data_IF_562594083678
#
_entry.id   IF_562594083678
#
_cell.length_a   1.000
_cell.length_b   1.000
_cell.length_c   1.000
_cell.angle_alpha   90.00
_cell.angle_beta   90.00
_cell.angle_gamma   90.00
#
_symmetry.space_group_name_H-M   'P 1'
#
loop_
_entity.id
_entity.type
_entity.pdbx_description
1 polymer ?
#
# COMPACT_ATOMS: atom_id res chain seq x y z
N UNK A 1 24.32 18.56 -29.41
CA UNK A 1 22.98 18.20 -28.29
C UNK A 1 21.72 17.90 -28.81
N UNK A 2 21.45 16.71 -28.83
CA UNK A 2 19.95 16.40 -29.49
C UNK A 2 18.77 16.89 -29.02
N UNK A 3 18.07 17.74 -30.07
CA UNK A 3 16.65 18.75 -29.28
C UNK A 3 15.79 17.33 -29.12
N UNK A 4 15.93 16.28 -29.28
CA UNK A 4 14.58 15.80 -29.53
C UNK A 4 14.62 15.10 -28.10
N UNK A 5 15.19 15.31 -27.10
CA UNK A 5 15.71 14.82 -25.30
C UNK A 5 15.15 15.96 -24.49
N UNK A 6 14.81 17.05 -25.27
CA UNK A 6 14.62 18.00 -23.81
C UNK A 6 12.92 17.95 -24.10
N UNK A 7 12.83 18.51 -22.63
CA UNK A 7 11.46 18.51 -22.12
C UNK A 7 10.94 19.93 -21.39
N UNK A 8 10.27 20.88 -21.96
CA UNK A 8 10.01 22.14 -21.65
C UNK A 8 11.06 23.14 -21.79
N UNK A 9 12.33 22.91 -23.28
CA UNK A 9 14.11 23.43 -23.20
C UNK A 9 14.83 23.34 -21.80
N UNK A 10 14.44 22.82 -20.95
CA UNK A 10 15.02 22.94 -19.81
C UNK A 10 15.46 21.79 -19.38
N UNK A 11 14.41 20.42 -19.29
CA UNK A 11 15.26 19.31 -18.97
C UNK A 11 15.71 18.33 -19.92
N UNK A 12 16.48 18.15 -19.52
CA UNK A 12 17.03 16.87 -20.26
C UNK A 12 17.07 15.64 -20.12
N UNK A 13 15.99 14.94 -20.77
CA UNK A 13 15.42 13.55 -20.75
C UNK A 13 16.88 12.56 -20.74
N UNK A 14 16.76 11.40 -19.42
CA UNK A 14 18.09 10.56 -19.77
C UNK A 14 16.89 8.99 -19.45
N UNK A 15 17.60 8.21 -18.92
CA UNK A 15 16.36 6.71 -18.59
C UNK A 15 15.17 6.84 -18.05
N UNK A 16 14.50 5.88 -18.07
CA UNK A 16 13.64 5.37 -17.46
C UNK A 16 13.30 4.96 -16.22
N UNK A 17 12.86 5.80 -15.05
CA UNK A 17 12.68 4.94 -13.62
C UNK A 17 12.07 3.87 -13.61
N UNK A 18 10.50 4.34 -13.67
CA UNK A 18 10.20 3.03 -14.13
C UNK A 18 8.62 3.69 -14.76
N UNK A 19 7.42 2.84 -14.83
CA UNK A 19 6.17 3.31 -15.57
C UNK A 19 5.29 2.74 -14.65
N UNK A 20 4.14 3.13 -14.16
CA UNK A 20 3.19 3.41 -13.67
C UNK A 20 1.93 2.93 -13.82
N UNK A 21 1.20 3.17 -13.38
CA UNK A 21 -0.59 3.31 -13.77
C UNK A 21 -0.69 4.55 -14.25
N UNK A 22 -0.01 5.66 -13.61
CA UNK A 22 -0.61 7.12 -13.96
C UNK A 22 0.58 7.51 -14.90
N UNK A 23 1.37 6.95 -15.21
CA UNK A 23 2.34 7.47 -16.27
C UNK A 23 3.81 6.78 -16.05
N UNK A 24 4.80 7.67 -16.70
CA UNK A 24 6.18 7.21 -17.08
C UNK A 24 6.85 8.27 -15.54
N UNK A 25 7.53 7.82 -15.09
CA UNK A 25 9.14 8.23 -14.54
C UNK A 25 10.35 8.12 -15.14
N UNK A 26 10.92 9.41 -15.57
CA UNK A 26 12.66 9.44 -15.70
C UNK A 26 13.12 10.19 -15.20
N UNK A 27 14.74 9.82 -15.32
CA UNK A 27 15.44 10.63 -14.47
C UNK A 27 15.96 12.10 -15.55
N UNK A 28 16.09 13.19 -15.42
CA UNK A 28 16.39 14.28 -16.18
C UNK A 28 17.39 14.79 -15.36
N UNK A 29 18.16 15.92 -16.11
CA UNK A 29 19.23 17.14 -15.75
C UNK A 29 18.75 18.62 -16.07
N UNK A 30 18.28 18.86 -14.80
CA UNK A 30 17.68 20.46 -15.08
C UNK A 30 19.21 21.11 -15.43
N UNK A 31 18.96 21.50 -16.50
CA UNK A 31 19.79 22.49 -17.85
C UNK A 31 19.96 24.02 -17.02
N UNK A 32 19.23 24.26 -16.26
CA UNK A 32 19.63 25.88 -15.48
C UNK A 32 20.29 25.50 -14.35
N UNK A 33 19.82 24.16 -13.21
CA UNK A 33 20.71 24.17 -12.38
C UNK A 33 22.26 22.95 -12.43
N UNK A 34 22.16 22.09 -13.25
CA UNK A 34 22.85 21.05 -13.40
C UNK A 34 22.41 19.77 -12.71
N UNK A 35 21.21 20.24 -12.06
CA UNK A 35 20.64 18.91 -10.77
C UNK A 35 20.04 17.80 -11.63
N UNK A 36 20.28 16.75 -10.89
CA UNK A 36 19.17 15.52 -11.67
C UNK A 36 18.22 15.65 -10.68
N UNK A 37 17.08 15.37 -11.37
CA UNK A 37 15.68 15.71 -11.48
C UNK A 37 15.02 13.89 -11.49
N UNK A 38 13.89 13.79 -11.32
CA UNK A 38 13.08 12.80 -11.43
C UNK A 38 11.77 13.30 -12.04
N UNK A 39 11.27 12.77 -13.22
CA UNK A 39 10.11 13.98 -13.74
C UNK A 39 8.77 12.27 -14.10
N UNK A 40 7.73 12.97 -13.31
CA UNK A 40 6.54 11.62 -13.54
C UNK A 40 5.76 12.73 -14.89
N UNK A 41 5.63 11.98 -16.20
CA UNK A 41 5.23 12.38 -16.79
C UNK A 41 3.55 11.69 -16.72
N UNK A 42 2.29 12.52 -16.69
CA UNK A 42 0.99 11.84 -16.45
C UNK A 42 0.34 12.14 -17.34
N UNK A 43 -0.15 11.36 -17.99
CA UNK A 43 -1.00 11.55 -19.59
C UNK A 43 -2.83 12.45 -19.08
N UNK A 44 -2.63 13.15 -19.60
CA UNK A 44 -4.19 13.89 -19.71
C UNK A 44 -4.62 12.94 -20.75
N UNK A 45 -5.55 12.27 -20.11
CA UNK A 45 -6.65 11.22 -20.74
C UNK A 45 -7.30 12.69 -22.33
N UNK A 46 -7.85 11.80 -23.49
CA UNK A 46 -8.63 12.51 -23.91
C UNK A 46 -10.25 12.91 -23.73
N UNK A 47 -10.36 12.36 -22.30
CA UNK A 47 -11.63 12.80 -21.90
C UNK A 47 -12.24 14.26 -21.86
N UNK A 48 -13.07 14.66 -22.11
CA UNK A 48 -13.88 15.76 -22.50
C UNK A 48 -14.11 16.51 -21.15
N UNK A 49 -13.36 16.09 -20.24
CA UNK A 49 -13.23 16.58 -19.00
C UNK A 49 -11.62 17.06 -18.76
N UNK A 50 -11.74 18.29 -18.94
CA UNK A 50 -10.38 18.96 -18.38
C UNK A 50 -9.33 17.91 -17.58
N UNK A 51 -8.30 18.86 -17.15
CA UNK A 51 -7.19 18.51 -15.67
C UNK A 51 -7.60 17.49 -14.75
N UNK A 52 -6.50 16.35 -14.71
CA UNK A 52 -6.69 15.42 -14.01
C UNK A 52 -7.00 16.04 -12.48
N UNK A 53 -7.42 15.83 -11.94
CA UNK A 53 -7.93 16.25 -10.56
C UNK A 53 -6.64 15.93 -9.39
N UNK A 54 -6.74 14.77 -9.16
CA UNK A 54 -5.63 13.69 -9.01
C UNK A 54 -4.39 14.48 -8.80
N UNK A 55 -3.95 15.03 -9.81
CA UNK A 55 -2.48 15.39 -10.14
C UNK A 55 -2.10 16.88 -9.79
N UNK A 56 -3.46 17.73 -9.76
CA UNK A 56 -3.41 19.01 -9.33
C UNK A 56 -3.89 19.34 -7.76
N UNK A 57 -4.31 17.33 -7.44
CA UNK A 57 -4.08 17.58 -6.01
C UNK A 57 -2.76 17.14 -5.20
N UNK A 58 -2.57 16.39 -5.76
CA UNK A 58 -0.81 16.23 -5.46
C UNK A 58 -0.07 17.09 -5.51
N UNK A 59 -0.19 18.21 -6.76
CA UNK A 59 0.61 19.27 -6.71
C UNK A 59 0.45 19.96 -5.41
N UNK A 60 -1.04 20.38 -5.61
CA UNK A 60 -1.23 21.51 -3.91
C UNK A 60 -1.09 20.65 -3.02
N UNK A 61 -1.09 19.23 -2.78
CA UNK A 61 -0.33 19.08 -1.36
C UNK A 61 0.78 18.97 -1.03
N UNK A 62 1.67 18.53 -2.05
CA UNK A 62 2.79 18.37 -2.04
C UNK A 62 3.79 19.98 -1.97
N UNK A 63 2.74 20.84 -2.25
CA UNK A 63 3.55 22.45 -1.98
C UNK A 63 3.38 23.14 -0.53
N UNK A 64 2.27 22.47 0.08
CA UNK A 64 1.98 22.62 1.56
C UNK A 64 2.84 21.90 2.41
N UNK A 65 2.99 20.41 1.98
CA UNK A 65 4.12 19.48 2.47
C UNK A 65 5.71 19.62 2.52
N UNK A 66 6.18 20.64 3.18
CA UNK A 66 7.81 20.80 2.95
C UNK A 66 7.85 20.17 4.31
N UNK A 67 9.23 19.18 4.01
CA UNK A 67 9.95 18.33 5.37
C UNK A 67 10.87 17.27 5.02
N UNK A 68 12.12 17.37 5.54
CA UNK A 68 13.15 16.74 5.20
C UNK A 68 12.99 14.99 4.24
N UNK A 69 11.20 14.83 5.22
CA UNK A 69 11.21 13.33 5.00
C UNK A 69 9.82 13.19 3.75
N UNK A 70 9.72 14.44 3.16
CA UNK A 70 8.55 14.43 2.07
C UNK A 70 9.31 14.64 1.24
N UNK A 71 9.03 14.07 -0.25
CA UNK A 71 9.78 14.14 -1.18
C UNK A 71 9.71 15.60 -1.89
N UNK A 72 10.59 16.52 -2.41
CA UNK A 72 10.29 17.79 -3.03
C UNK A 72 9.49 17.18 -3.99
N UNK A 73 8.40 18.45 -4.34
CA UNK A 73 8.07 18.66 -5.86
C UNK A 73 9.02 20.33 -6.61
N UNK A 74 9.99 19.84 -7.03
CA UNK A 74 10.37 21.16 -7.79
C UNK A 74 10.07 22.05 -8.60
N UNK A 75 9.11 21.30 -9.62
CA UNK A 75 8.34 21.79 -10.89
C UNK A 75 7.36 21.14 -11.03
N UNK A 76 6.09 21.58 -11.87
CA UNK A 76 4.56 21.23 -12.04
C UNK A 76 4.76 22.09 -13.43
N UNK A 77 4.73 21.36 -14.81
CA UNK A 77 4.05 21.94 -16.10
C UNK A 77 3.18 21.07 -17.15
N UNK A 78 2.50 21.93 -17.81
CA UNK A 78 1.97 21.30 -18.67
C UNK A 78 3.23 20.94 -20.38
N UNK A 79 3.01 19.95 -20.74
CA UNK A 79 3.86 19.88 -22.08
C UNK A 79 3.10 18.60 -23.19
N UNK A 80 3.21 19.46 -24.26
CA UNK A 80 2.79 18.04 -25.43
C UNK A 80 1.58 17.18 -24.74
N UNK A 81 0.25 17.96 -24.09
CA UNK A 81 -0.64 17.33 -23.95
C UNK A 81 -0.84 16.59 -22.61
N UNK A 82 0.47 16.47 -21.91
CA UNK A 82 0.64 15.67 -20.97
C UNK A 82 1.23 16.71 -19.56
N UNK A 83 0.60 16.33 -18.05
CA UNK A 83 1.35 17.14 -16.92
C UNK A 83 2.44 16.37 -16.73
N UNK A 84 3.24 17.21 -16.69
CA UNK A 84 5.22 16.58 -15.67
C UNK A 84 4.98 17.61 -14.65
N UNK A 85 5.60 16.45 -13.50
CA UNK A 85 5.75 16.84 -12.14
C UNK A 85 7.48 16.47 -12.20
N UNK A 86 8.14 17.63 -11.43
CA UNK A 86 9.26 17.26 -11.48
C UNK A 86 10.21 17.13 -9.83
N UNK A 87 10.65 16.53 -9.32
CA UNK A 87 10.67 16.13 -8.06
C UNK A 87 12.47 15.74 -7.86
N UNK A 88 12.43 15.96 -6.86
CA UNK A 88 14.02 15.48 -6.49
C UNK A 88 14.55 14.43 -6.57
N UNK A 89 15.67 13.94 -7.26
CA UNK A 89 16.57 12.92 -7.22
C UNK A 89 16.65 11.94 -6.01
N UNK A 90 16.17 10.51 -6.42
CA UNK A 90 16.19 10.00 -5.25
C UNK A 90 17.11 8.32 -5.91
N UNK A 91 17.68 8.05 -4.88
CA UNK A 91 18.65 6.68 -5.79
C UNK A 91 18.12 5.86 -5.24
N UNK A 92 17.34 5.29 -4.79
CA UNK A 92 16.69 3.96 -4.53
C UNK A 92 15.80 4.25 -3.03
N UNK A 93 14.65 2.92 -2.99
CA UNK A 93 13.58 2.93 -2.30
C UNK A 93 13.57 1.82 -1.30
N UNK A 94 12.97 1.89 0.01
CA UNK A 94 13.20 0.59 0.95
C UNK A 94 12.67 -0.70 0.38
N UNK A 95 11.92 -0.55 -0.77
CA UNK A 95 11.69 -2.25 -0.71
C UNK A 95 12.93 -2.39 -1.45
N UNK A 96 14.29 -2.13 -2.18
CA UNK A 96 15.30 -2.19 -2.74
C UNK A 96 16.45 -2.65 -1.91
N UNK A 97 16.05 -1.62 -0.39
CA UNK A 97 17.03 -2.25 0.79
C UNK A 97 16.82 -3.39 1.48
N UNK A 98 15.14 -3.91 1.54
CA UNK A 98 14.38 -4.93 2.13
C UNK A 98 14.81 -6.31 1.46
N UNK A 99 14.86 -6.10 0.05
CA UNK A 99 15.29 -7.10 -0.64
C UNK A 99 16.84 -7.53 -0.77
N UNK A 100 17.87 -6.62 -0.95
CA UNK A 100 19.27 -6.39 -0.96
C UNK A 100 19.54 -7.53 -0.27
N UNK A 101 20.11 -9.22 -0.41
CA UNK A 101 20.60 -10.22 0.36
C UNK A 101 21.77 -9.80 0.84
N UNK A 102 22.21 -8.74 0.26
CA UNK A 102 23.66 -8.41 0.59
C UNK A 102 23.91 -7.19 1.61
N UNK A 103 22.83 -6.69 2.09
CA UNK A 103 22.50 -5.55 3.02
C UNK A 103 22.45 -6.30 4.20
N UNK A 104 23.26 -6.14 5.09
CA UNK A 104 22.99 -6.71 6.32
C UNK A 104 22.12 -5.21 6.99
N UNK A 105 20.82 -5.39 7.82
CA UNK A 105 20.39 -3.92 8.70
C UNK A 105 20.28 -4.21 10.24
N UNK A 106 21.23 -3.88 11.11
CA UNK A 106 21.54 -3.74 12.81
C UNK A 106 20.43 -2.91 12.72
N UNK A 107 19.80 -3.54 13.97
CA UNK A 107 18.63 -2.84 14.85
C UNK A 107 18.65 -1.19 15.01
N UNK A 108 19.79 -0.37 15.02
CA UNK A 108 19.50 0.88 14.84
C UNK A 108 19.52 1.29 13.13
N UNK A 109 19.94 0.71 12.61
CA UNK A 109 19.39 1.11 10.91
C UNK A 109 17.74 0.76 10.74
N UNK A 110 17.45 -0.57 11.16
CA UNK A 110 15.78 -0.11 11.14
C UNK A 110 14.94 0.87 11.93
N UNK A 111 15.61 1.36 13.14
CA UNK A 111 15.00 2.28 13.76
C UNK A 111 15.45 3.33 12.92
N UNK A 112 16.08 3.66 13.12
CA UNK A 112 16.33 4.67 11.60
C UNK A 112 15.71 4.88 10.74
N UNK A 113 15.37 4.15 9.94
CA UNK A 113 14.58 4.02 8.65
C UNK A 113 12.86 4.55 9.18
N UNK A 114 12.41 3.84 10.20
CA UNK A 114 11.12 3.17 10.70
C UNK A 114 10.65 4.99 11.40
N UNK A 115 11.71 5.49 12.09
CA UNK A 115 11.38 7.09 12.62
C UNK A 115 11.69 8.28 11.60
N UNK A 116 12.37 7.87 10.45
CA UNK A 116 12.20 9.00 9.02
C UNK A 116 10.80 8.60 8.64
N UNK A 117 10.24 7.55 8.65
CA UNK A 117 8.97 7.09 8.25
C UNK A 117 8.14 7.82 8.83
N UNK A 118 8.11 7.53 10.50
CA UNK A 118 6.72 8.42 10.98
C UNK A 118 6.69 9.84 11.21
N UNK A 119 8.08 10.43 11.10
CA UNK A 119 8.68 12.19 10.88
C UNK A 119 7.53 12.40 9.87
N UNK A 120 8.09 11.49 8.53
CA UNK A 120 7.18 12.39 7.37
C UNK A 120 5.48 11.98 7.58
N UNK A 121 4.80 10.77 7.89
CA UNK A 121 3.89 10.95 8.55
C UNK A 121 3.13 11.97 9.21
N UNK A 122 3.85 11.86 10.74
CA UNK A 122 3.69 13.03 11.53
C UNK A 122 3.46 14.46 10.81
N UNK A 123 3.58 15.27 10.23
CA UNK A 123 3.81 15.92 9.26
C UNK A 123 2.86 15.98 8.53
N UNK A 124 2.55 15.01 7.52
CA UNK A 124 1.04 14.87 7.12
C UNK A 124 -0.23 14.71 7.78
N UNK A 125 -0.11 14.06 8.99
CA UNK A 125 -1.04 14.05 9.42
C UNK A 125 -1.68 15.47 10.57
N UNK A 126 -0.69 16.03 10.74
CA UNK A 126 -0.46 17.51 11.49
C UNK A 126 -1.04 18.35 10.59
N UNK A 127 -0.90 18.08 8.65
CA UNK A 127 -1.54 18.75 8.03
C UNK A 127 -2.82 18.07 8.07
N UNK A 128 -3.65 17.06 8.38
CA UNK A 128 -5.06 16.95 7.92
C UNK A 128 -4.86 16.38 6.44
N UNK A 129 -3.31 15.62 6.34
CA UNK A 129 -3.06 14.66 5.40
C UNK A 129 -2.85 13.27 5.52
N UNK A 130 -3.95 12.32 4.69
CA UNK A 130 -3.96 10.93 4.87
C UNK A 130 -2.83 10.42 3.64
N UNK A 131 -1.71 9.80 3.75
CA UNK A 131 -1.27 9.02 2.42
C UNK A 131 -1.60 8.15 1.81
N UNK A 132 -2.69 6.94 2.16
CA UNK A 132 -3.22 6.21 1.66
C UNK A 132 -2.49 5.21 1.08
N UNK A 133 -1.29 5.42 0.72
CA UNK A 133 -0.26 4.40 -0.17
C UNK A 133 1.10 3.96 0.61
N UNK A 134 1.02 3.93 1.41
CA UNK A 134 2.43 3.82 2.60
C UNK A 134 2.67 1.98 2.17
N UNK A 135 4.01 1.77 1.61
CA UNK A 135 4.57 0.77 1.49
C UNK A 135 6.24 0.90 0.68
N UNK A 136 6.98 0.07 0.84
CA UNK A 136 8.12 -0.07 0.83
C UNK A 136 9.03 0.84 -0.01
N UNK A 137 8.01 0.50 -1.32
CA UNK A 137 8.81 1.26 -2.66
C UNK A 137 8.02 2.75 -2.93
N UNK A 138 7.06 3.31 -1.68
CA UNK A 138 6.83 4.58 -2.08
C UNK A 138 7.46 5.35 -1.19
N UNK A 139 8.50 4.71 -0.28
CA UNK A 139 9.76 5.39 0.65
C UNK A 139 11.14 5.18 0.10
N UNK A 140 11.21 6.74 -0.74
CA UNK A 140 12.74 6.63 -1.42
C UNK A 140 13.23 7.15 -0.33
N UNK A 141 14.66 6.73 -0.58
CA UNK A 141 16.05 7.09 -0.32
C UNK A 141 16.93 7.74 -1.04
N UNK A 142 17.97 8.90 -0.72
CA UNK A 142 18.21 9.52 -1.00
C UNK A 142 19.85 9.72 -1.27
N UNK A 143 21.08 10.04 -1.80
CA UNK A 143 22.61 10.24 -1.79
C UNK A 143 23.06 9.90 -0.52
N UNK A 144 22.43 10.95 0.40
CA UNK A 144 22.48 11.26 1.88
C UNK A 144 21.89 10.42 2.87
N UNK A 145 21.13 9.22 2.39
CA UNK A 145 20.22 8.16 3.13
C UNK A 145 19.15 8.94 3.47
N UNK A 146 19.14 9.98 3.89
CA UNK A 146 17.34 10.58 3.84
C UNK A 146 16.09 10.08 3.30
N UNK A 147 15.64 9.21 4.27
CA UNK A 147 13.77 8.42 3.54
C UNK A 147 13.14 9.64 3.47
N UNK A 148 12.15 9.39 2.11
CA UNK A 148 11.21 10.61 2.14
C UNK A 148 9.79 9.71 1.39
N UNK A 149 8.71 10.01 1.85
CA UNK A 149 7.39 9.57 1.75
C UNK A 149 7.47 10.59 0.10
N UNK A 150 6.72 9.30 -0.75
CA UNK A 150 6.02 9.74 -2.30
C UNK A 150 5.26 9.03 -2.41
N UNK A 151 5.14 9.74 -3.88
CA UNK A 151 3.75 9.21 -4.31
C UNK A 151 2.36 9.23 -3.34
N UNK A 152 1.94 10.89 -3.74
CA UNK A 152 0.86 11.31 -2.94
C UNK A 152 -0.42 11.24 -4.01
N UNK A 153 -0.31 10.81 -4.73
CA UNK A 153 -1.71 10.10 -5.71
C UNK A 153 -3.20 9.87 -5.31
N UNK A 154 -2.74 9.10 -4.02
CA UNK A 154 -3.85 8.47 -3.18
C UNK A 154 -4.35 9.68 -2.16
N UNK A 155 -3.55 10.21 -2.01
CA UNK A 155 -3.49 11.23 -0.49
C UNK A 155 -4.87 12.32 -0.59
N UNK A 156 -4.98 12.59 0.90
CA UNK A 156 -6.47 13.34 0.94
C UNK A 156 -6.65 13.91 2.21
N UNK A 157 -6.97 14.90 2.32
CA UNK A 157 -7.58 15.87 3.48
C UNK A 157 -8.76 15.09 4.26
N UNK A 158 -8.08 14.88 5.40
CA UNK A 158 -9.29 13.82 6.33
C UNK A 158 -9.75 15.24 7.66
N UNK A 159 -10.48 14.93 8.12
CA UNK A 159 -11.37 15.40 10.03
C UNK A 159 -12.64 16.30 9.68
N UNK A 160 -13.35 15.49 8.37
CA UNK A 160 -14.37 16.49 8.19
C UNK A 160 -15.06 15.04 8.74
N UNK A 161 -16.52 15.23 9.27
CA UNK A 161 -17.20 14.20 9.93
C UNK A 161 -17.90 13.58 8.91
N UNK A 162 -18.61 14.59 7.94
CA UNK A 162 -19.26 13.66 6.04
C UNK A 162 -17.95 13.26 5.39
N UNK A 163 -17.18 13.43 5.40
CA UNK A 163 -16.28 13.52 4.58
C UNK A 163 -16.09 11.32 4.24
N UNK A 164 -16.52 11.13 3.66
CA UNK A 164 -16.67 9.55 3.03
C UNK A 164 -15.28 9.39 1.84
N UNK A 165 -14.75 7.99 2.29
CA UNK A 165 -13.38 8.07 1.37
C UNK A 165 -13.90 6.65 1.09
N UNK A 166 -13.14 6.07 -0.15
CA UNK A 166 -13.12 5.32 -0.65
C UNK A 166 -12.13 4.25 0.23
N UNK A 167 -12.25 2.92 0.55
CA UNK A 167 -11.94 1.90 1.33
C UNK A 167 -10.95 1.18 0.71
N UNK A 168 -11.05 0.75 -0.76
CA UNK A 168 -10.06 -0.04 -1.82
C UNK A 168 -8.84 0.74 -1.73
N UNK A 169 -7.86 1.49 -1.12
CA UNK A 169 -6.72 2.13 -0.68
C UNK A 169 -5.98 1.22 -0.08
N UNK A 170 -4.57 1.53 -0.40
CA UNK A 170 -3.37 1.01 0.07
C UNK A 170 -3.00 -0.78 -1.15
N UNK A 171 -2.12 -1.04 -1.03
CA UNK A 171 -1.42 -2.26 -1.67
C UNK A 171 -2.02 -3.02 -0.39
N UNK A 172 -2.48 -4.49 -0.40
CA UNK A 172 -3.44 -5.28 0.32
C UNK A 172 -2.69 -5.57 1.59
N UNK A 173 -1.78 -5.91 1.33
CA UNK A 173 -0.64 -6.58 2.37
C UNK A 173 -0.30 -4.70 3.52
N UNK A 174 -0.56 -3.98 3.03
CA UNK A 174 -0.37 -2.68 3.96
C UNK A 174 -1.70 -2.22 4.55
N UNK A 175 -2.94 -3.17 4.28
CA UNK A 175 -4.02 -2.55 4.54
C UNK A 175 -4.49 -2.63 5.26
N UNK A 176 -5.44 -1.73 6.48
CA UNK A 176 -5.81 -1.49 7.76
C UNK A 176 -7.45 -2.49 8.00
N UNK A 177 -7.47 -3.29 9.39
CA UNK A 177 -8.54 -4.17 8.98
C UNK A 177 -9.96 -3.29 9.29
N UNK A 178 -10.13 -2.27 9.71
CA UNK A 178 -10.97 -1.51 9.33
C UNK A 178 -11.34 -1.31 7.80
N UNK A 179 -10.27 -1.22 7.28
CA UNK A 179 -10.77 -0.69 5.85
C UNK A 179 -11.10 -1.85 5.22
N UNK A 180 -10.28 -3.34 5.67
CA UNK A 180 -11.03 -4.56 5.00
C UNK A 180 -12.64 -4.89 5.45
N UNK A 181 -12.90 -4.28 6.72
CA UNK A 181 -14.35 -4.37 7.10
C UNK A 181 -15.21 -2.98 6.17
N UNK A 182 -14.59 -2.63 5.31
CA UNK A 182 -15.02 -2.11 4.80
C UNK A 182 -15.81 -0.72 4.98
N UNK A 183 -15.04 -0.15 5.80
CA UNK A 183 -15.52 1.37 6.27
C UNK A 183 -15.26 2.35 5.63
N UNK A 184 -15.73 3.48 5.28
CA UNK A 184 -15.25 4.83 4.60
C UNK A 184 -15.03 6.16 5.04
N UNK A 185 -15.40 6.33 6.98
CA UNK A 185 -15.15 6.78 7.78
C UNK A 185 -13.57 6.34 8.31
N UNK A 186 -12.81 6.90 8.29
CA UNK A 186 -11.26 7.13 8.68
C UNK A 186 -10.11 7.87 8.72
N UNK A 187 -9.57 7.30 10.12
CA UNK A 187 -8.84 8.89 9.91
C UNK A 187 -6.85 8.16 10.08
N UNK A 188 -5.93 9.33 10.59
CA UNK A 188 -5.03 8.83 10.79
C UNK A 188 -3.72 7.27 10.86
N UNK A 189 -5.04 6.82 11.60
CA UNK A 189 -4.94 5.32 11.91
C UNK A 189 -4.42 4.07 10.69
N UNK A 190 -4.74 4.77 9.78
CA UNK A 190 -4.67 3.16 8.79
C UNK A 190 -3.29 3.70 8.12
N UNK A 191 -3.01 5.07 8.26
CA UNK A 191 -1.07 4.95 7.67
C UNK A 191 -0.27 4.82 8.79
N UNK A 192 -0.96 4.38 10.09
CA UNK A 192 0.22 4.15 11.13
C UNK A 192 0.48 2.65 11.05
N UNK A 193 -0.94 1.80 10.96
CA UNK A 193 -0.90 0.49 10.28
C UNK A 193 -0.36 0.08 9.47
N UNK A 194 -0.20 0.46 8.49
CA UNK A 194 0.85 0.44 6.99
C UNK A 194 2.06 0.74 7.54
N UNK A 195 2.49 1.95 8.04
CA UNK A 195 4.17 1.66 8.27
C UNK A 195 4.10 0.54 9.46
N UNK A 196 3.26 -0.05 10.30
CA UNK A 196 3.62 -0.94 11.29
C UNK A 196 4.00 -2.54 11.11
N UNK A 197 3.26 -2.32 8.85
CA UNK A 197 3.80 -3.33 8.47
C UNK A 197 4.75 -3.50 7.62
N UNK A 198 5.37 -2.40 7.15
CA UNK A 198 6.80 -1.69 6.96
C UNK A 198 7.63 -1.97 8.29
N UNK A 199 7.62 -1.72 9.38
CA UNK A 199 7.83 -2.04 10.44
C UNK A 199 8.16 -3.69 10.30
N UNK A 200 7.00 -4.43 10.31
CA UNK A 200 7.71 -5.38 10.24
C UNK A 200 8.46 -6.51 9.42
N UNK A 201 8.24 -5.63 8.27
CA UNK A 201 8.81 -6.14 6.60
C UNK A 201 10.45 -6.29 7.11
N UNK A 202 11.02 -4.91 7.62
CA UNK A 202 11.85 -4.79 8.06
C UNK A 202 12.93 -5.55 8.90
N UNK A 203 12.12 -6.32 10.01
CA UNK A 203 12.47 -6.88 11.12
C UNK A 203 12.88 -8.23 10.05
N UNK A 204 11.81 -9.00 9.52
CA UNK A 204 11.49 -9.77 8.75
C UNK A 204 12.57 -10.07 7.78
N UNK A 205 12.92 -8.70 6.58
CA UNK A 205 13.54 -9.08 5.69
C UNK A 205 12.75 -9.52 4.43
N UNK A 206 11.35 -9.96 4.20
CA UNK A 206 10.47 -9.99 3.38
C UNK A 206 8.68 -9.26 4.44
N UNK A 207 7.71 -9.40 3.15
CA UNK A 207 6.63 -9.09 3.33
C UNK A 207 6.15 -9.68 4.45
N UNK A 208 5.38 -9.25 5.51
CA UNK A 208 4.53 -9.55 6.88
C UNK A 208 3.56 -10.48 6.78
N UNK A 209 2.19 -9.72 6.18
CA UNK A 209 0.48 -10.07 6.00
C UNK A 209 0.46 -9.77 4.51
N UNK A 210 0.87 -11.12 3.46
CA UNK A 210 0.63 -11.57 2.72
C UNK A 210 -0.70 -12.40 1.89
N UNK A 211 -1.90 -11.13 1.85
CA UNK A 211 -2.69 -12.18 1.79
C UNK A 211 -3.06 -11.65 0.24
N UNK A 212 -4.38 -12.93 -0.92
CA UNK A 212 -4.67 -12.85 -1.99
C UNK A 212 -5.79 -12.38 -2.19
N UNK A 213 -6.94 -12.38 -1.40
CA UNK A 213 -7.97 -11.47 -1.33
C UNK A 213 -8.38 -10.99 -0.25
N UNK A 214 -9.04 -10.30 0.38
CA UNK A 214 -9.42 -9.22 1.50
C UNK A 214 -9.60 -9.92 2.72
N UNK A 215 -10.89 -11.15 2.40
CA UNK A 215 -10.98 -12.22 3.36
C UNK A 215 -9.58 -13.14 3.77
N UNK A 216 -8.52 -13.31 2.90
CA UNK A 216 -7.38 -13.93 3.27
C UNK A 216 -6.81 -13.02 4.20
N UNK A 217 -6.58 -11.80 3.41
CA UNK A 217 -5.86 -10.36 4.07
C UNK A 217 -6.24 -10.42 5.62
N UNK A 218 -7.28 -10.45 6.12
CA UNK A 218 -7.98 -10.70 7.35
C UNK A 218 -7.69 -12.06 7.78
N UNK A 219 -7.48 -13.22 7.81
CA UNK A 219 -6.74 -14.53 8.25
C UNK A 219 -5.82 -14.42 8.24
N UNK A 220 -4.71 -13.64 7.38
CA UNK A 220 -3.69 -13.67 7.92
C UNK A 220 -3.26 -12.36 8.91
N UNK A 221 -3.97 -11.54 8.92
CA UNK A 221 -4.16 -10.58 10.43
C UNK A 221 -4.59 -11.45 11.36
N UNK A 222 -5.67 -12.54 11.84
CA UNK A 222 -6.22 -13.10 12.65
C UNK A 222 -5.26 -13.90 13.23
N UNK A 223 -4.38 -14.63 12.53
CA UNK A 223 -3.30 -15.61 12.34
C UNK A 223 -2.09 -15.04 13.54
N UNK A 224 -1.76 -13.48 13.14
CA UNK A 224 -0.76 -13.07 13.39
C UNK A 224 -0.92 -12.66 14.49
N UNK A 225 -2.18 -12.03 15.00
CA UNK A 225 -2.57 -11.39 16.21
C UNK A 225 -4.17 -11.68 17.33
N UNK A 226 -4.68 -13.07 16.48
CA UNK A 226 -6.06 -13.26 17.38
C UNK A 226 -7.37 -12.58 16.76
N UNK A 227 -8.55 -13.26 16.89
CA UNK A 227 -9.42 -12.33 16.44
C UNK A 227 -9.46 -11.37 17.51
N UNK A 228 -9.80 -10.09 17.18
CA UNK A 228 -10.33 -8.69 17.91
C UNK A 228 -11.80 -9.34 18.60
N UNK A 229 -11.70 -9.27 20.24
CA UNK A 229 -13.00 -9.56 20.82
C UNK A 229 -13.24 -7.76 20.96
N UNK A 230 -14.59 -8.10 21.50
CA UNK A 230 -15.59 -6.86 21.81
C UNK A 230 -14.86 -5.60 22.65
N UNK A 231 -14.15 -6.24 23.61
CA UNK A 231 -13.39 -5.55 24.39
C UNK A 231 -11.78 -4.51 23.99
N UNK A 232 -11.30 -5.35 22.82
CA UNK A 232 -10.42 -4.97 22.15
C UNK A 232 -10.49 -3.87 21.03
N UNK A 233 -11.99 -3.95 20.19
CA UNK A 233 -12.34 -3.30 18.99
C UNK A 233 -13.84 -3.33 19.46
N UNK A 234 -14.73 -2.47 20.28
CA UNK A 234 -15.85 -2.14 20.29
C UNK A 234 -17.21 -2.30 19.02
N UNK A 235 -16.48 -0.71 18.15
CA UNK A 235 -17.21 -0.32 17.20
C UNK A 235 -17.12 -1.65 15.71
N UNK A 236 -16.33 -3.18 15.84
CA UNK A 236 -16.09 -3.39 14.67
C UNK A 236 -17.39 -4.30 14.35
N UNK A 237 -18.04 -4.42 15.17
CA UNK A 237 -19.76 -5.63 14.98
C UNK A 237 -20.29 -4.48 13.86
N UNK A 238 -20.24 -2.63 14.07
CA UNK A 238 -21.46 -1.75 13.35
C UNK A 238 -20.69 -1.63 11.60
N UNK A 239 -18.90 -2.39 11.55
CA UNK A 239 -18.53 -2.16 10.22
C UNK A 239 -19.48 -2.80 9.04
N UNK A 240 -19.28 -2.01 8.31
CA UNK A 240 -20.49 -2.39 6.89
C UNK A 240 -20.06 -3.50 6.54
N UNK A 241 -19.02 -4.33 5.96
CA UNK A 241 -18.29 -5.75 5.75
C UNK A 241 -18.03 -6.58 6.73
N UNK A 242 -18.49 -6.27 7.96
CA UNK A 242 -18.12 -7.30 9.06
C UNK A 242 -18.94 -8.44 9.06
N UNK A 243 -18.24 -9.30 9.49
CA UNK A 243 -18.90 -11.11 9.65
C UNK A 243 -17.96 -11.42 10.46
N UNK A 244 -19.18 -12.14 11.36
CA UNK A 244 -18.50 -13.16 12.73
C UNK A 244 -17.65 -14.16 12.15
N UNK A 245 -16.15 -14.45 12.91
CA UNK A 245 -15.26 -15.38 12.43
C UNK A 245 -14.99 -16.03 13.75
N UNK A 246 -14.52 -17.08 13.37
CA UNK A 246 -13.91 -18.54 14.12
C UNK A 246 -13.43 -17.74 15.32
N UNK A 247 -13.12 -16.95 16.88
CA UNK A 247 -11.95 -17.01 17.52
C UNK A 247 -10.44 -17.68 17.15
N UNK A 248 -9.43 -17.00 17.32
CA UNK A 248 -8.01 -17.76 17.13
C UNK A 248 -7.42 -16.96 18.01
N UNK A 249 -6.93 -17.34 19.32
CA UNK A 249 -6.35 -17.02 20.03
C UNK A 249 -4.83 -16.68 19.70
N UNK A 250 -4.50 -15.17 19.98
CA UNK A 250 -2.86 -14.35 19.49
C UNK A 250 -1.84 -14.92 20.15
N UNK A 251 -0.73 -15.70 19.35
CA UNK A 251 -0.01 -16.07 19.45
C UNK A 251 0.87 -14.95 20.56
N UNK A 252 2.09 -15.50 21.15
CA UNK A 252 2.79 -13.82 21.46
C UNK A 252 3.48 -13.48 20.43
N UNK A 253 3.61 -12.11 20.43
CA UNK A 253 4.33 -11.08 19.70
C UNK A 253 6.01 -11.72 19.00
N UNK A 254 6.15 -11.94 20.28
CA UNK A 254 7.63 -12.81 20.47
C UNK A 254 7.93 -13.69 19.28
N UNK A 255 7.08 -14.50 19.20
CA UNK A 255 7.49 -15.98 18.76
C UNK A 255 7.25 -15.15 16.94
N UNK A 256 6.65 -14.51 16.45
CA UNK A 256 6.94 -13.48 15.24
C UNK A 256 8.12 -13.04 14.71
N UNK A 257 8.75 -12.22 16.26
CA UNK A 257 10.08 -11.59 15.75
C UNK A 257 10.86 -11.50 16.60
N UNK A 258 11.44 -13.03 16.99
CA UNK A 258 12.39 -13.49 18.07
C UNK A 258 13.32 -12.74 18.48
N UNK A 259 14.28 -12.38 17.69
CA UNK A 259 15.32 -11.47 17.74
C UNK A 259 14.96 -9.55 18.04
N UNK A 260 13.85 -9.33 18.21
CA UNK A 260 13.70 -8.11 18.32
C UNK A 260 13.65 -7.86 19.95
N UNK A 261 14.20 -6.77 20.08
CA UNK A 261 13.96 -5.69 21.62
C UNK A 261 12.33 -5.94 22.22
N UNK A 262 11.93 -5.70 23.52
CA UNK A 262 10.80 -5.35 23.84
C UNK A 262 10.68 -4.43 23.72
N UNK A 263 11.33 -2.83 23.51
CA UNK A 263 10.58 -1.49 23.37
C UNK A 263 9.85 -1.83 21.39
N UNK A 264 10.63 -2.36 20.68
CA UNK A 264 10.58 -2.79 19.62
C UNK A 264 8.85 -3.46 19.37
N UNK A 265 8.56 -4.28 19.99
CA UNK A 265 8.28 -5.42 20.09
C UNK A 265 6.58 -4.08 21.20
N UNK A 266 6.67 -3.99 22.04
CA UNK A 266 5.67 -2.49 23.00
C UNK A 266 5.13 -1.94 21.44
N UNK A 267 6.49 -0.98 21.01
CA UNK A 267 5.91 -0.37 19.46
C UNK A 267 5.13 -0.97 18.87
N UNK A 268 5.56 -2.08 18.21
CA UNK A 268 4.44 -2.54 17.47
C UNK A 268 3.33 -3.14 17.42
N UNK A 269 3.13 -3.63 18.61
CA UNK A 269 2.16 -3.88 19.16
C UNK A 269 1.06 -2.68 19.53
N UNK A 270 0.96 -1.58 19.74
CA UNK A 270 0.79 -0.24 20.00
C UNK A 270 0.21 0.29 18.11
N UNK A 271 0.69 -0.01 17.28
CA UNK A 271 1.15 -0.17 15.86
C UNK A 271 -0.24 -0.49 15.25
N UNK A 272 -0.52 -2.15 15.79
CA UNK A 272 -1.00 -3.14 15.25
C UNK A 272 -2.29 -2.92 15.78
N UNK A 273 -2.62 -2.43 17.45
CA UNK A 273 -4.11 -2.16 17.62
C UNK A 273 -5.40 -1.99 17.16
N UNK A 274 -6.12 -3.09 16.89
CA UNK A 274 -7.12 -3.34 15.98
C UNK A 274 -7.86 -2.08 15.90
N UNK A 275 -8.78 -1.44 17.16
CA UNK A 275 -8.89 -0.26 16.95
C UNK A 275 -8.70 1.44 16.80
N UNK A 276 -9.06 1.59 15.83
CA UNK A 276 -8.75 2.70 15.41
C UNK A 276 -8.22 3.93 15.75
N UNK A 277 -9.06 3.44 17.35
CA UNK A 277 -9.18 5.18 17.96
C UNK A 277 -8.41 5.07 18.63
N UNK A 278 -7.97 3.72 19.54
CA UNK A 278 -6.83 3.33 20.24
C UNK A 278 -5.88 3.01 19.97
N UNK A 279 -5.51 3.09 18.95
CA UNK A 279 -4.11 2.98 17.62
C UNK A 279 -3.47 3.85 18.60
N UNK A 280 -1.93 3.62 18.51
CA UNK A 280 -0.92 4.64 18.58
C UNK A 280 -1.29 5.36 17.47
N UNK A 281 -0.80 7.03 17.51
CA UNK A 281 -0.94 8.14 16.68
C UNK A 281 1.06 8.05 16.41
N UNK A 282 1.15 8.82 15.13
CA UNK A 282 2.43 8.87 14.65
C UNK A 282 3.35 9.66 15.61
N UNK A 283 2.56 11.20 16.31
CA UNK A 283 3.17 11.89 17.57
C UNK A 283 3.74 10.87 18.59
N UNK A 284 2.55 10.27 18.92
CA UNK A 284 2.73 9.16 20.17
C UNK A 284 4.04 8.38 20.09
N UNK A 285 3.77 7.49 18.82
CA UNK A 285 5.17 7.07 18.06
C UNK A 285 6.58 7.42 18.07
N UNK A 286 6.27 8.58 17.54
CA UNK A 286 8.21 9.17 18.00
C UNK A 286 8.17 9.29 19.26
N UNK A 287 7.75 9.89 20.24
CA UNK A 287 8.10 10.07 21.77
C UNK A 287 8.38 8.12 22.18
N UNK A 288 7.88 7.14 21.76
CA UNK A 288 7.90 6.08 22.46
C UNK A 288 9.39 5.56 22.78
N UNK A 289 9.83 5.14 23.93
CA UNK A 289 11.34 4.63 24.33
C UNK A 289 12.02 3.86 23.33
N UNK A 290 11.34 2.81 22.45
CA UNK A 290 12.28 2.52 21.45
C UNK A 290 13.15 3.43 20.53
N UNK A 291 12.67 4.43 20.72
CA UNK A 291 13.37 5.59 19.49
C UNK A 291 14.82 6.28 20.33
N UNK A 292 14.65 6.21 22.02
CA UNK A 292 15.26 7.15 22.73
C UNK A 292 16.18 5.69 23.42
N UNK A 293 16.17 4.46 23.18
CA UNK A 293 16.93 3.47 23.84
C UNK A 293 17.73 2.94 23.28
N UNK A 294 18.85 2.59 23.90
CA UNK A 294 20.08 2.17 22.77
C UNK A 294 19.50 0.53 22.35
N UNK A 295 20.53 0.30 20.97
CA UNK A 295 21.22 1.66 19.78
C UNK A 295 20.65 2.60 19.46
N UNK A 296 20.99 3.82 19.72
CA UNK A 296 20.17 5.21 18.88
C UNK A 296 20.53 4.59 17.44
N UNK A 297 19.29 5.16 16.97
CA UNK A 297 18.82 5.47 15.13
C UNK A 297 20.45 5.49 14.60
N UNK A 298 20.76 5.10 13.46
CA UNK A 298 21.91 5.48 12.82
C UNK A 298 21.34 6.52 11.99
N UNK A 299 22.56 7.28 11.98
CA UNK A 299 22.37 8.60 11.20
C UNK A 299 22.34 8.01 9.71
N UNK A 300 21.57 8.65 9.21
CA UNK A 300 20.80 8.83 7.94
C UNK A 300 22.00 8.38 6.75
N UNK A 301 23.41 9.09 6.99
CA UNK A 301 24.31 9.04 5.86
C UNK A 301 24.98 7.68 5.90
N UNK A 302 24.98 7.21 6.94
CA UNK A 302 25.30 5.82 7.36
C UNK A 302 24.66 4.88 7.00
N UNK A 303 23.55 4.72 6.67
CA UNK A 303 22.25 3.81 6.50
C UNK A 303 22.73 3.01 5.17
N UNK A 304 22.97 1.46 5.67
CA UNK A 304 23.25 0.89 4.40
C UNK A 304 22.11 0.81 3.36
N UNK A 305 22.43 0.68 2.46
CA UNK A 305 21.31 0.82 0.48
C UNK A 305 22.17 0.21 -0.64
N UNK A 306 21.61 -0.10 -1.47
CA UNK A 306 22.24 -0.49 -2.46
C UNK A 306 22.94 0.02 -3.30
N UNK A 307 24.02 -0.23 -3.69
CA UNK A 307 25.12 0.53 -4.95
C UNK A 307 24.12 0.09 -6.13
N UNK A 308 24.04 1.60 -6.82
CA UNK A 308 23.92 1.61 -8.39
C UNK A 308 24.14 0.51 -9.06
N UNK A 309 25.56 -0.06 -8.87
CA UNK A 309 25.75 -1.49 -9.94
C UNK A 309 24.86 -2.53 -9.46
N UNK A 310 24.68 -2.81 -8.52
CA UNK A 310 23.78 -3.95 -8.11
C UNK A 310 22.07 -4.07 -8.43
N UNK A 311 21.73 -2.69 -9.21
CA UNK A 311 20.66 -3.14 -10.29
C UNK A 311 20.81 -3.70 -11.41
N UNK A 312 22.05 -3.92 -12.62
CA UNK A 312 22.08 -4.72 -13.09
C UNK A 312 22.37 -6.29 -13.27
N UNK A 313 22.07 -6.70 -12.37
CA UNK A 313 22.76 -8.37 -11.95
C UNK A 313 21.82 -9.35 -11.29
N UNK A 314 20.79 -8.53 -10.90
CA UNK A 314 19.57 -9.84 -10.03
C UNK A 314 18.21 -10.04 -11.01
N UNK A 315 18.24 -9.84 -12.41
CA UNK A 315 17.71 -10.95 -13.17
C UNK A 315 17.65 -12.24 -13.06
N UNK A 316 17.32 -12.81 -12.52
CA UNK A 316 17.59 -14.11 -13.27
C UNK A 316 16.38 -15.07 -13.43
N UNK A 317 16.49 -15.33 -14.65
CA UNK A 317 15.66 -15.83 -15.44
C UNK A 317 14.78 -16.94 -14.57
N UNK A 318 14.96 -17.41 -13.81
CA UNK A 318 14.27 -18.91 -12.76
C UNK A 318 13.50 -18.21 -11.86
N UNK A 319 12.96 -16.95 -11.58
CA UNK A 319 12.12 -16.78 -10.52
C UNK A 319 11.04 -15.91 -11.08
N UNK A 320 10.22 -17.00 -11.09
CA UNK A 320 8.96 -16.90 -12.24
C UNK A 320 7.80 -15.68 -11.31
N UNK A 321 6.87 -15.26 -12.49
CA UNK A 321 6.80 -13.93 -12.76
C UNK A 321 5.97 -13.44 -11.24
N UNK A 322 6.92 -12.61 -10.34
CA UNK A 322 6.13 -12.20 -8.66
C UNK A 322 4.80 -11.54 -9.28
N UNK A 323 3.54 -11.44 -8.83
CA UNK A 323 2.39 -11.19 -9.09
C UNK A 323 2.59 -9.68 -8.53
N UNK A 324 2.42 -8.75 -9.53
CA UNK A 324 2.83 -7.70 -9.89
C UNK A 324 0.96 -6.99 -9.97
N UNK A 325 0.15 -6.86 -9.28
CA UNK A 325 -1.56 -6.42 -10.13
C UNK A 325 -1.97 -7.28 -11.18
N UNK A 326 -2.79 -7.98 -10.94
CA UNK A 326 -3.83 -8.48 -11.66
C UNK A 326 -3.83 -8.13 -12.97
N UNK A 327 -3.55 -8.45 -14.16
CA UNK A 327 -3.41 -7.51 -15.62
C UNK A 327 -4.67 -7.49 -15.52
N UNK A 328 -5.08 -5.94 -15.86
CA UNK A 328 -6.27 -5.65 -16.65
C UNK A 328 -6.60 -6.19 -18.32
N UNK A 329 -7.47 -6.91 -18.29
CA UNK A 329 -7.79 -7.61 -19.55
C UNK A 329 -8.03 -6.41 -20.71
N UNK A 330 -6.72 -6.65 -21.34
CA UNK A 330 -6.49 -6.00 -22.85
C UNK A 330 -7.81 -6.15 -23.53
N UNK A 331 -8.13 -5.28 -24.21
CA UNK A 331 -9.43 -5.44 -24.97
C UNK A 331 -8.59 -5.67 -26.44
N UNK A 332 -8.54 -6.91 -27.19
CA UNK A 332 -8.19 -6.93 -28.35
C UNK A 332 -8.99 -6.30 -29.29
N UNK A 333 -8.33 -5.37 -29.74
CA UNK A 333 -8.88 -4.56 -31.14
C UNK A 333 -8.63 -5.36 -32.15
N UNK A 334 -9.79 -5.88 -33.16
CA UNK A 334 -9.47 -6.64 -34.06
C UNK A 334 -9.04 -5.37 -35.16
N UNK A 335 -8.83 -6.04 -36.54
CA UNK A 335 -8.81 -4.97 -37.40
C UNK A 335 -10.38 -5.43 -38.11
N UNK A 336 -10.63 -4.36 -38.39
CA UNK A 336 -12.10 -4.01 -39.59
C UNK A 336 -11.85 -5.23 -40.54
N UNK A 337 -12.28 -6.20 -40.93
CA UNK A 337 -12.60 -6.84 -42.63
C UNK A 337 -13.75 -6.46 -42.87
N UNK A 338 -13.91 -6.21 -43.75
CA UNK A 338 -15.10 -5.64 -45.11
C UNK A 338 -16.04 -7.01 -45.25
N UNK A 339 -16.93 -6.79 -45.07
CA UNK A 339 -18.33 -7.67 -45.98
C UNK A 339 -18.45 -8.22 -46.80
N UNK A 340 -19.49 -9.19 -46.96
CA UNK A 340 -19.82 -10.20 -48.28
C UNK A 340 -19.69 -12.09 -47.99
N UNK A 341 -20.43 -12.33 -47.47
CA UNK A 341 -21.23 -13.43 -47.66
C UNK A 341 -22.26 -14.51 -47.23
N UNK A 342 -23.43 -14.61 -47.45
CA UNK A 342 -24.34 -15.44 -47.00
C UNK A 342 -24.16 -17.00 -47.53
N UNK A 343 -24.13 -17.81 -46.45
CA UNK A 343 -25.05 -19.06 -47.01
C UNK A 343 -25.06 -19.74 -45.82
N UNK A 344 -26.47 -20.86 -45.79
CA UNK A 344 -26.93 -21.36 -45.14
C UNK A 344 -25.87 -22.72 -44.54
N UNK A 345 -26.40 -23.94 -43.66
CA UNK A 345 -27.02 -24.87 -43.72
C UNK A 345 -26.31 -25.94 -42.27
N UNK A 346 -27.68 -25.92 -41.89
CA UNK A 346 -28.11 -27.18 -40.81
C UNK A 346 -27.31 -27.88 -40.21
N UNK A 347 -27.90 -27.98 -38.58
CA UNK A 347 -27.93 -29.11 -37.76
C UNK A 347 -26.98 -30.75 -38.00
N UNK A 348 -26.18 -31.17 -36.82
CA UNK A 348 -26.82 -32.15 -36.55
C UNK A 348 -25.88 -32.19 -34.92
N UNK A 349 -26.71 -32.96 -34.27
CA UNK A 349 -26.51 -33.78 -32.80
C UNK A 349 -25.76 -35.02 -32.77
N UNK A 350 -25.31 -35.01 -31.78
CA UNK A 350 -24.41 -36.69 -31.28
C UNK A 350 -23.69 -36.28 -30.23
N UNK A 351 -24.73 -37.03 -29.53
CA UNK A 351 -23.85 -37.78 -28.15
C UNK A 351 -23.25 -39.23 -28.02
N UNK A 352 -22.31 -39.27 -27.46
CA UNK A 352 -21.61 -40.40 -26.78
C UNK A 352 -20.55 -40.15 -25.73
N UNK A 353 -21.18 -41.35 -24.57
CA UNK A 353 -20.36 -41.93 -23.39
C UNK A 353 -19.47 -42.19 -23.46
N UNK A 354 -18.56 -41.85 -22.45
CA UNK A 354 -18.05 -42.62 -21.55
C UNK A 354 -16.39 -43.54 -22.53
N UNK A 355 -15.62 -43.96 -21.33
CA UNK A 355 -15.16 -45.14 -20.80
C UNK A 355 -13.47 -45.02 -19.81
N UNK A 356 -13.83 -45.77 -19.00
CA UNK A 356 -12.72 -45.41 -17.78
C UNK A 356 -11.53 -46.43 -18.10
N UNK A 357 -10.19 -46.33 -17.15
CA UNK A 357 -8.99 -47.28 -17.27
C UNK A 357 -7.32 -46.68 -16.59
N UNK A 358 -7.28 -47.33 -15.97
CA UNK A 358 -6.58 -46.89 -14.87
C UNK A 358 -5.14 -46.83 -14.78
N UNK A 359 -4.35 -46.69 -13.92
CA UNK A 359 -3.05 -47.14 -13.12
C UNK A 359 -1.95 -45.92 -13.22
N UNK A 360 -1.71 -45.93 -11.95
CA UNK A 360 -0.30 -45.99 -10.73
C UNK A 360 0.80 -45.74 -11.40
N UNK A 361 1.19 -44.71 -10.53
CA UNK A 361 2.55 -44.24 -10.24
C UNK A 361 3.36 -43.59 -9.22
N UNK A 362 3.19 -43.76 -8.47
CA UNK A 362 4.18 -42.72 -6.60
C UNK A 362 4.99 -41.99 -6.98
N UNK A 363 5.19 -41.22 -6.34
CA UNK A 363 6.09 -40.64 -5.72
C UNK A 363 5.90 -39.00 -4.89
N UNK A 364 6.05 -39.56 -3.40
CA UNK A 364 5.99 -38.38 -2.13
C UNK A 364 6.29 -37.22 -2.75
N UNK A 365 5.92 -36.23 -2.41
CA UNK A 365 6.34 -35.02 -1.93
C UNK A 365 4.98 -34.21 -1.22
N UNK A 366 5.25 -34.00 0.62
CA UNK A 366 4.38 -33.57 1.32
C UNK A 366 4.12 -31.76 0.77
N UNK A 367 3.14 -31.30 0.30
CA UNK A 367 2.99 -30.29 0.67
C UNK A 367 2.07 -29.29 2.20
N UNK A 368 2.41 -29.04 3.05
CA UNK A 368 1.80 -28.78 4.08
C UNK A 368 0.74 -27.69 3.85
N UNK A 369 -0.26 -28.34 3.28
CA UNK A 369 -1.78 -27.50 2.81
C UNK A 369 -2.10 -27.62 4.08
N UNK A 370 -2.69 -25.92 4.53
CA UNK A 370 -3.31 -26.15 5.53
C UNK A 370 -5.10 -26.12 4.97
N UNK A 371 -5.09 -27.07 5.77
CA UNK A 371 -6.91 -27.25 5.28
C UNK A 371 -7.81 -26.11 5.64
N UNK A 372 -8.39 -25.51 4.65
CA UNK A 372 -9.45 -24.71 5.09
C UNK A 372 -10.80 -25.05 5.16
N UNK A 373 -10.74 -26.41 5.03
CA UNK A 373 -12.03 -27.08 4.98
C UNK A 373 -12.81 -27.17 6.59
N UNK A 374 -12.29 -26.34 7.30
CA UNK A 374 -13.21 -25.85 8.86
C UNK A 374 -13.90 -24.39 8.52
N UNK A 375 -14.08 -23.95 7.41
CA UNK A 375 -14.82 -23.20 7.45
C UNK A 375 -16.04 -23.64 6.67
N UNK A 376 -17.38 -24.22 7.30
CA UNK A 376 -18.56 -24.57 6.91
C UNK A 376 -19.16 -24.05 6.37
N UNK A 377 -19.19 -23.97 5.30
CA UNK A 377 -20.12 -23.83 3.83
C UNK A 377 -21.77 -23.79 4.44
N UNK A 378 -22.28 -22.53 5.17
CA UNK A 378 -23.60 -22.15 5.13
C UNK A 378 -23.50 -21.02 5.58
N UNK A 379 -24.34 -19.99 4.45
CA UNK A 379 -24.70 -18.33 4.83
C UNK A 379 -25.76 -18.57 6.50
N UNK A 380 -24.98 -17.93 7.22
CA UNK A 380 -26.38 -17.36 7.83
C UNK A 380 -26.83 -16.72 7.53
N UNK A 381 -27.76 -16.45 7.83
CA UNK A 381 -29.08 -15.46 7.32
C UNK A 381 -28.86 -14.32 7.96
N UNK A 382 -28.92 -12.72 7.12
CA UNK A 382 -28.55 -11.54 7.96
C UNK A 382 -29.64 -11.36 9.18
N UNK A 383 -29.48 -10.72 10.03
CA UNK A 383 -30.22 -10.53 11.03
C UNK A 383 -31.12 -9.20 10.36
N UNK A 384 -31.93 -9.03 9.87
CA UNK A 384 -32.98 -8.27 9.26
C UNK A 384 -32.77 -7.00 10.58
N UNK A 385 -32.12 -5.86 10.73
CA UNK A 385 -32.56 -4.79 11.34
C UNK A 385 -33.54 -4.31 11.30
N UNK A 386 -35.45 -4.10 12.21
CA UNK A 386 -35.98 -3.31 11.03
C UNK A 386 -35.92 -2.14 11.12
N UNK A 387 -36.68 -1.46 10.22
CA UNK A 387 -36.28 0.57 10.18
C UNK A 387 -36.53 1.07 11.16
N UNK A 388 -37.44 0.46 11.96
CA UNK A 388 -37.94 0.75 13.59
C UNK A 388 -36.63 1.04 14.48
N UNK A 389 -35.58 0.26 14.62
CA UNK A 389 -34.41 0.28 15.18
C UNK A 389 -33.47 1.21 14.86
N UNK A 390 -33.17 1.73 13.52
CA UNK A 390 -32.41 2.63 12.98
C UNK A 390 -32.66 3.77 13.23
N UNK A 391 -33.84 4.34 13.15
CA UNK A 391 -34.46 5.14 13.92
C UNK A 391 -34.42 6.04 15.28
N UNK A 392 -34.49 4.94 15.89
CA UNK A 392 -33.78 4.87 17.46
C UNK A 392 -32.66 5.12 17.58
N UNK A 393 -31.70 4.29 17.37
CA UNK A 393 -30.10 4.50 17.15
C UNK A 393 -29.73 5.77 17.04
N UNK A 394 -30.11 6.45 15.66
CA UNK A 394 -30.07 7.38 15.39
C UNK A 394 -30.59 8.72 16.45
N UNK A 395 -31.42 8.65 16.98
CA UNK A 395 -32.51 9.47 18.16
C UNK A 395 -31.70 9.87 19.50
N UNK A 396 -31.22 8.14 19.34
CA UNK A 396 -29.96 8.50 20.82
C UNK A 396 -28.45 8.95 20.38
N UNK A 397 -28.47 8.39 19.65
CA UNK A 397 -26.69 9.41 18.80
C UNK A 397 -27.18 11.29 18.79
N UNK A 398 -28.30 11.34 18.49
CA UNK A 398 -28.31 12.71 18.28
C UNK A 398 -28.51 13.66 19.35
N UNK A 399 -29.10 12.75 20.43
CA UNK A 399 -29.71 13.52 21.84
C UNK A 399 -27.77 13.19 22.81
N UNK A 400 -27.32 12.59 22.59
CA UNK A 400 -26.11 12.40 23.32
C UNK A 400 -24.58 13.42 22.81
N UNK A 401 -25.29 13.97 21.32
CA UNK A 401 -24.27 15.28 20.60
C UNK A 401 -24.92 16.51 21.52
N UNK A 402 -26.01 16.59 21.89
CA UNK A 402 -26.97 17.82 22.09
C UNK A 402 -26.63 18.21 23.61
N UNK A 403 -25.92 17.60 24.86
CA UNK A 403 -25.55 17.93 25.76
C UNK A 403 -23.76 18.14 26.26
N UNK A 404 -23.55 18.03 24.97
CA UNK A 404 -21.65 18.79 25.31
C UNK A 404 -21.64 19.68 25.16
N UNK A 405 -22.36 20.96 24.59
CA UNK A 405 -21.83 22.11 24.74
C UNK A 405 -21.93 22.86 26.15
#
# INVERSE_FOLDING_TARGET
>A
MDPSKKVADRYLKREVLGEGTYGVVYKAIDTKTGQVVAIKKIRLGKQKEGVNFTALREIKLLKELKDPNIIELIDAFPHKGNLHLVFEFMETDLEAVIRDRNIFLSPADIKSYIQMTLKGLAICHKKWVLHRDMKPNNLLIGSNGQLKLADFGLARIFGSPDRRFTHQVFARWYRAPELLFGTKQYAAGVDVWAAACIFAELLLRRPFLQGTSDIDQLGKIFAAFGTPTPSQWPDMIYLPDYVEYQYVPAPPLRSLFPMTSDDALDLLSKMFTYDPKARITTQQALEHRYFSSAPLPTDPAKLPRPTPKSRLSDVNPQDGPTVLSPPRKSRRVMPDRDSNQLEKIDEHVGEVRAAAGDQAGKSEQVPMTVDFSIFGSKPLSRPTINSADRSHLKRKLDLEFQHND
#
